data_IF_776119392541
#
_entry.id   IF_776119392541
#
_cell.length_a   1.000
_cell.length_b   1.000
_cell.length_c   1.000
_cell.angle_alpha   90.00
_cell.angle_beta   90.00
_cell.angle_gamma   90.00
#
_symmetry.space_group_name_H-M   'P 1'
#
loop_
_entity.id
_entity.type
_entity.pdbx_description
1 polymer ?
#
# COMPACT_ATOMS: atom_id res chain seq x y z
N UNK A 1 15.98 -11.63 -12.66
CA UNK A 1 15.01 -10.45 -12.95
C UNK A 1 13.82 -10.75 -12.42
N UNK A 2 13.26 -9.88 -11.43
CA UNK A 2 12.28 -10.15 -10.63
C UNK A 2 11.05 -10.44 -11.62
N UNK A 3 10.61 -11.64 -11.25
CA UNK A 3 9.44 -11.93 -12.12
C UNK A 3 8.14 -10.85 -11.46
N UNK A 4 6.97 -10.55 -11.79
CA UNK A 4 5.89 -10.17 -11.07
C UNK A 4 4.93 -11.50 -10.93
N UNK A 5 4.74 -12.01 -9.84
CA UNK A 5 4.19 -13.19 -9.58
C UNK A 5 2.24 -12.90 -9.49
N UNK A 6 1.97 -11.75 -9.03
CA UNK A 6 0.79 -11.25 -8.62
C UNK A 6 0.77 -9.50 -9.28
N UNK A 7 0.22 -9.29 -10.01
CA UNK A 7 -0.36 -7.69 -10.37
C UNK A 7 -2.10 -7.85 -10.69
N UNK A 8 -2.30 -7.43 -9.40
CA UNK A 8 -4.23 -7.17 -9.95
C UNK A 8 -4.79 -5.75 -9.60
N UNK A 9 -5.73 -5.36 -9.46
CA UNK A 9 -6.73 -4.53 -8.88
C UNK A 9 -7.13 -4.79 -7.45
N UNK A 10 -7.53 -4.73 -6.39
CA UNK A 10 -8.10 -5.09 -4.91
C UNK A 10 -9.72 -4.56 -4.94
N UNK A 11 -9.90 -3.32 -6.06
CA UNK A 11 -11.52 -3.31 -5.88
C UNK A 11 -11.84 -3.23 -7.21
N UNK A 12 -13.38 -3.23 -7.35
CA UNK A 12 -14.04 -3.51 -8.63
C UNK A 12 -14.34 -2.19 -9.40
N UNK A 13 -14.50 -1.23 -8.16
CA UNK A 13 -14.52 0.31 -8.29
C UNK A 13 -13.70 1.19 -8.10
N UNK A 14 -13.52 2.23 -8.70
CA UNK A 14 -12.08 3.47 -8.15
C UNK A 14 -12.63 3.64 -6.88
N UNK A 15 -11.93 4.28 -6.21
CA UNK A 15 -11.65 4.36 -4.77
C UNK A 15 -11.79 6.11 -4.81
N UNK A 16 -12.40 6.67 -4.15
CA UNK A 16 -11.99 8.53 -3.94
C UNK A 16 -11.43 8.68 -2.58
N UNK A 17 -10.55 9.45 -3.09
CA UNK A 17 -9.95 10.17 -2.24
C UNK A 17 -9.20 11.41 -2.04
N UNK A 18 -8.94 12.24 -0.83
CA UNK A 18 -8.64 13.62 -0.80
C UNK A 18 -7.19 14.01 -0.33
N UNK A 19 -6.68 14.74 -0.91
CA UNK A 19 -5.13 14.87 -0.47
C UNK A 19 -5.15 16.50 -0.32
N UNK A 20 -4.60 17.09 0.41
CA UNK A 20 -4.09 18.61 0.85
C UNK A 20 -2.50 18.47 0.70
N UNK A 21 -2.11 19.21 -0.32
CA UNK A 21 -0.79 19.43 -0.45
C UNK A 21 0.02 20.53 0.68
N UNK A 22 1.37 20.45 0.85
CA UNK A 22 2.04 21.69 1.81
C UNK A 22 1.74 23.27 1.66
N UNK A 23 1.32 23.60 -0.05
CA UNK A 23 0.73 24.79 -0.06
C UNK A 23 -0.70 24.83 0.46
N UNK A 24 -1.57 24.28 0.73
CA UNK A 24 -2.84 24.17 0.86
C UNK A 24 -3.69 23.86 0.14
N UNK A 25 -3.78 23.90 -1.34
CA UNK A 25 -4.51 22.82 -2.45
C UNK A 25 -4.66 21.62 -1.79
N UNK A 26 -6.18 21.57 -2.13
CA UNK A 26 -6.78 20.05 -1.87
C UNK A 26 -7.51 19.64 -3.50
N UNK A 27 -7.43 18.58 -3.03
CA UNK A 27 -7.35 17.74 -4.70
C UNK A 27 -8.32 16.87 -4.20
N UNK A 28 -9.21 16.31 -4.91
CA UNK A 28 -10.03 14.78 -5.20
C UNK A 28 -9.54 14.37 -5.99
N UNK A 29 -8.83 12.78 -5.92
CA UNK A 29 -8.42 12.15 -6.70
C UNK A 29 -9.24 10.73 -6.46
N UNK A 30 -9.34 10.35 -7.71
CA UNK A 30 -9.94 8.91 -7.87
C UNK A 30 -8.49 7.78 -8.23
N UNK A 31 -8.77 6.39 -7.56
CA UNK A 31 -7.66 5.67 -8.01
C UNK A 31 -8.03 4.43 -7.78
N UNK A 32 -7.02 3.48 -8.11
CA UNK A 32 -7.34 2.34 -8.25
C UNK A 32 -6.25 1.49 -7.22
N UNK A 33 -6.92 0.57 -6.22
CA UNK A 33 -5.14 0.13 -5.56
C UNK A 33 -4.98 -1.11 -6.06
N UNK A 34 -3.86 -1.05 -6.49
CA UNK A 34 -3.08 -2.37 -7.32
C UNK A 34 -2.12 -3.36 -5.88
N UNK A 35 -2.29 -4.26 -6.13
CA UNK A 35 -1.64 -5.58 -5.24
C UNK A 35 -0.26 -5.97 -6.21
N UNK A 36 0.73 -5.42 -6.03
CA UNK A 36 1.51 -6.50 -6.90
C UNK A 36 2.50 -7.05 -5.94
N UNK A 37 2.85 -8.23 -6.37
CA UNK A 37 3.80 -9.19 -5.50
C UNK A 37 4.45 -9.68 -6.63
N UNK A 38 5.87 -9.85 -6.19
CA UNK A 38 7.33 -9.89 -6.75
C UNK A 38 7.84 -11.60 -6.54
N UNK A 39 8.51 -12.49 -7.10
CA UNK A 39 9.39 -13.35 -7.20
C UNK A 39 11.09 -13.16 -7.05
N UNK A 40 11.37 -13.59 -5.56
CA UNK A 40 13.42 -13.46 -5.31
C UNK A 40 13.23 -12.69 -4.62
N UNK A 41 14.31 -11.95 -4.40
CA UNK A 41 14.95 -10.65 -2.86
C UNK A 41 15.24 -9.34 -4.24
N UNK A 42 13.59 -9.05 -3.24
CA UNK A 42 12.83 -7.72 -3.67
C UNK A 42 13.57 -6.92 -3.15
N UNK A 43 14.49 -7.17 -1.66
CA UNK A 43 15.02 -6.48 -0.43
C UNK A 43 16.26 -5.29 -1.55
N UNK A 44 16.54 -6.23 -2.38
CA UNK A 44 17.89 -5.57 -3.18
C UNK A 44 16.99 -4.86 -4.17
N UNK A 45 16.02 -4.61 -4.75
CA UNK A 45 15.43 -3.88 -6.26
C UNK A 45 15.58 -2.04 -5.59
N UNK A 46 15.79 -1.37 -6.47
CA UNK A 46 16.32 -0.27 -5.91
C UNK A 46 14.81 0.60 -6.09
N UNK A 47 14.49 1.07 -4.90
CA UNK A 47 13.27 1.67 -5.38
C UNK A 47 13.67 3.71 -5.35
N UNK A 48 13.31 3.77 -6.71
CA UNK A 48 13.43 5.20 -6.89
C UNK A 48 12.26 5.95 -6.63
N UNK A 49 11.89 7.17 -5.33
CA UNK A 49 10.96 8.24 -5.29
C UNK A 49 10.81 9.35 -6.05
N UNK A 50 10.04 9.92 -6.23
CA UNK A 50 9.98 11.34 -6.46
C UNK A 50 10.55 12.11 -5.04
N UNK A 51 10.46 13.29 -5.15
CA UNK A 51 10.56 14.37 -4.65
C UNK A 51 9.66 14.19 -3.42
N UNK A 52 8.59 13.99 -3.46
CA UNK A 52 7.52 13.82 -2.32
C UNK A 52 7.33 12.89 -1.32
N UNK A 53 8.34 11.71 -1.65
CA UNK A 53 8.26 11.07 -0.73
C UNK A 53 9.90 11.16 0.15
N UNK A 54 9.06 11.13 1.44
CA UNK A 54 10.38 11.07 2.80
C UNK A 54 11.49 9.88 2.81
N UNK A 55 11.27 8.94 2.29
CA UNK A 55 11.74 8.10 2.15
C UNK A 55 10.97 6.81 1.93
N UNK A 56 11.93 5.70 1.70
CA UNK A 56 11.51 4.57 1.75
C UNK A 56 11.79 3.04 3.05
N UNK A 57 11.08 2.35 3.17
CA UNK A 57 10.86 1.46 4.58
C UNK A 57 10.12 -0.15 3.71
N UNK A 58 10.82 -0.84 4.00
CA UNK A 58 10.45 -2.48 4.27
C UNK A 58 9.73 -2.94 5.24
N UNK A 59 8.40 -3.08 5.11
CA UNK A 59 7.90 -3.67 6.48
C UNK A 59 6.98 -4.78 6.36
N UNK A 60 6.64 -5.48 7.10
CA UNK A 60 6.12 -6.69 7.67
C UNK A 60 4.29 -6.25 7.36
N UNK A 61 3.18 -6.91 6.73
CA UNK A 61 2.10 -6.45 6.93
C UNK A 61 1.44 -6.17 8.03
N UNK A 62 1.96 -7.08 9.33
CA UNK A 62 1.14 -6.45 10.53
C UNK A 62 2.10 -5.29 10.98
N UNK A 63 2.97 -5.06 10.76
CA UNK A 63 3.72 -3.42 10.76
C UNK A 63 2.99 -2.69 10.26
N UNK A 64 2.63 -2.51 8.92
CA UNK A 64 2.03 -2.26 7.74
C UNK A 64 0.43 -1.77 8.72
N UNK A 65 -0.35 -2.38 8.55
CA UNK A 65 -1.64 -2.70 9.62
C UNK A 65 -1.48 -1.83 11.01
N UNK A 66 -0.81 -2.45 11.97
CA UNK A 66 -0.76 -1.93 13.27
C UNK A 66 -0.16 -0.03 12.95
N UNK A 67 0.27 0.42 11.79
CA UNK A 67 1.05 2.35 11.57
C UNK A 67 -0.34 2.32 11.09
N UNK A 68 -1.06 1.79 9.87
CA UNK A 68 -2.60 2.56 9.72
C UNK A 68 -3.17 2.78 10.49
N UNK A 69 -3.62 1.84 11.85
CA UNK A 69 -4.36 1.99 12.95
C UNK A 69 -4.08 3.17 14.04
N UNK A 70 -2.02 3.17 14.03
CA UNK A 70 -2.07 3.93 15.27
C UNK A 70 -1.69 5.68 14.93
N UNK A 71 -1.31 5.84 13.30
CA UNK A 71 -1.51 7.35 12.73
C UNK A 71 -2.95 7.06 11.85
N UNK A 72 -4.09 7.32 12.18
CA UNK A 72 -5.54 8.39 11.73
C UNK A 72 -4.64 9.65 11.22
N UNK A 73 -3.81 10.09 10.48
CA UNK A 73 -3.02 11.16 9.87
C UNK A 73 -3.93 12.31 9.77
N UNK A 74 -3.82 13.03 9.30
CA UNK A 74 -4.54 14.54 8.72
C UNK A 74 -4.49 13.80 7.40
N UNK A 75 -6.31 14.13 7.39
CA UNK A 75 -7.04 14.04 5.72
C UNK A 75 -6.32 13.66 4.51
N UNK A 76 -5.07 13.75 4.05
CA UNK A 76 -3.95 13.35 3.46
C UNK A 76 -3.84 11.94 3.46
N UNK A 77 -3.82 11.45 4.98
CA UNK A 77 -3.11 10.09 5.39
C UNK A 77 -4.62 9.34 5.40
N UNK A 78 -5.63 10.11 6.32
CA UNK A 78 -6.80 9.40 6.11
C UNK A 78 -7.25 8.68 5.07
N UNK A 79 -6.68 9.09 3.74
CA UNK A 79 -6.73 8.45 2.52
C UNK A 79 -6.16 7.29 1.82
N UNK A 80 -4.89 6.83 2.01
CA UNK A 80 -4.31 5.99 2.26
C UNK A 80 -4.08 4.61 3.03
N UNK A 81 -4.40 5.43 4.25
CA UNK A 81 -5.06 4.50 5.81
C UNK A 81 -5.96 3.98 5.40
N UNK A 82 -7.13 4.67 5.27
CA UNK A 82 -8.84 4.39 4.34
C UNK A 82 -8.50 3.24 3.61
N UNK A 83 -7.92 3.10 2.80
CA UNK A 83 -7.53 2.21 1.47
C UNK A 83 -7.12 1.33 2.00
N UNK A 84 -5.76 1.38 2.85
CA UNK A 84 -5.47 0.03 3.56
C UNK A 84 -6.10 -0.75 4.10
N UNK A 85 -6.68 0.15 5.04
CA UNK A 85 -7.83 -0.75 5.82
C UNK A 85 -9.14 -1.33 5.34
N UNK A 86 -9.72 -0.73 4.29
CA UNK A 86 -10.21 -0.81 3.01
C UNK A 86 -10.26 -2.46 2.38
N UNK A 87 -8.83 -2.10 2.25
CA UNK A 87 -8.24 -3.29 1.21
C UNK A 87 -7.77 -4.65 2.12
N UNK A 88 -7.76 -4.48 3.41
CA UNK A 88 -7.03 -4.97 4.68
C UNK A 88 -7.40 -6.80 4.31
N UNK A 89 -8.86 -6.80 4.48
CA UNK A 89 -8.62 -8.37 4.92
C UNK A 89 -8.35 -9.15 3.00
N UNK A 90 -8.80 -8.06 1.81
CA UNK A 90 -8.33 -8.86 0.26
C UNK A 90 -6.78 -9.03 0.13
N UNK A 91 -6.18 -8.04 0.79
CA UNK A 91 -4.56 -8.13 1.00
C UNK A 91 -4.34 -9.52 1.53
N UNK A 92 -5.12 -9.30 3.04
CA UNK A 92 -4.43 -10.83 3.64
C UNK A 92 -4.67 -12.01 2.95
N UNK A 93 -6.22 -12.27 2.57
CA UNK A 93 -6.61 -13.08 1.40
C UNK A 93 -5.66 -13.60 0.49
N UNK A 94 -4.94 -12.50 -0.14
CA UNK A 94 -4.09 -12.71 -1.30
C UNK A 94 -2.62 -12.98 -0.80
N UNK A 95 -2.09 -12.60 -0.01
CA UNK A 95 -1.18 -12.34 0.69
C UNK A 95 -0.78 -14.30 1.01
N UNK A 96 -1.87 -14.52 1.86
CA UNK A 96 -1.99 -15.81 2.12
C UNK A 96 -2.30 -16.75 1.28
N UNK A 97 -2.64 -16.49 -0.18
CA UNK A 97 -2.44 -17.66 -1.25
C UNK A 97 -0.68 -17.30 -1.83
N UNK A 98 0.03 -16.98 -1.65
CA UNK A 98 1.19 -16.41 -1.97
C UNK A 98 2.69 -16.82 -1.19
N UNK A 99 2.33 -16.80 0.02
CA UNK A 99 3.40 -16.46 1.25
C UNK A 99 2.98 -17.95 1.57
N UNK A 100 4.46 -18.74 1.99
CA UNK A 100 4.50 -19.95 2.41
C UNK A 100 3.89 -19.87 3.61
N UNK A 101 3.16 -20.99 4.87
CA UNK A 101 2.86 -21.17 5.89
C UNK A 101 3.77 -20.58 6.60
N UNK A 102 3.54 -19.88 7.66
CA UNK A 102 3.97 -19.62 9.03
C UNK A 102 4.90 -20.66 9.42
N UNK A 103 5.94 -20.74 9.37
CA UNK A 103 6.80 -22.26 10.31
C UNK A 103 6.79 -22.11 11.41
N UNK A 104 6.15 -23.00 12.08
CA UNK A 104 5.46 -23.63 13.43
C UNK A 104 6.96 -23.85 14.10
#
# INVERSE_FOLDING_TARGET
GGHVRVSRNLTEHWLWYYHQYRDGRKDRQATWPWLVVLDGPHRSLPVETDEEADGVKWVTPGELFRWARERPGDFCHESLTSLMSKCEAMMVGELAKVMPPPKG
#
